data_IF_393027779372
#
_entry.id   IF_393027779372
#
_cell.length_a   1.000
_cell.length_b   1.000
_cell.length_c   1.000
_cell.angle_alpha   90.00
_cell.angle_beta   90.00
_cell.angle_gamma   90.00
#
_symmetry.space_group_name_H-M   'P 1'
#
loop_
_entity.id
_entity.type
_entity.pdbx_description
1 polymer ?
#
# COMPACT_ATOMS: atom_id res chain seq x y z
N UNK A 1 31.18 47.86 40.91
CA UNK A 1 31.81 46.53 41.22
C UNK A 1 30.74 45.47 41.91
N UNK A 2 30.00 44.33 40.83
CA UNK A 2 31.03 43.38 40.41
C UNK A 2 30.00 42.69 39.52
N UNK A 3 30.11 42.38 38.19
CA UNK A 3 30.05 40.94 37.71
C UNK A 3 28.67 40.40 37.34
N UNK A 4 28.27 40.85 35.77
CA UNK A 4 27.24 40.24 35.32
C UNK A 4 27.23 38.29 35.14
N UNK A 5 26.98 37.71 35.66
CA UNK A 5 26.19 36.53 34.92
C UNK A 5 25.26 35.99 33.70
N UNK A 6 26.35 35.97 32.66
CA UNK A 6 25.77 35.36 31.53
C UNK A 6 24.72 34.25 31.35
N UNK A 7 23.73 33.67 31.64
CA UNK A 7 23.54 32.52 32.14
C UNK A 7 23.14 32.36 30.49
N UNK A 8 23.79 31.64 29.61
CA UNK A 8 23.77 30.73 28.29
C UNK A 8 22.90 29.49 28.90
N UNK A 9 21.54 29.59 29.20
CA UNK A 9 21.25 28.14 28.85
C UNK A 9 20.73 27.70 27.08
N UNK A 10 21.69 26.53 26.80
CA UNK A 10 21.69 25.96 25.60
C UNK A 10 20.42 25.80 25.29
N UNK A 11 19.75 26.18 24.27
CA UNK A 11 18.45 25.63 23.91
C UNK A 11 19.00 24.41 23.12
N UNK A 12 18.69 23.40 23.46
CA UNK A 12 18.93 21.97 22.78
C UNK A 12 17.95 22.03 22.09
N UNK A 13 17.68 22.04 20.68
CA UNK A 13 17.09 21.87 19.83
C UNK A 13 17.25 20.32 19.58
N UNK A 14 16.46 19.36 20.28
CA UNK A 14 16.15 18.28 19.56
C UNK A 14 15.22 18.26 18.55
N UNK A 15 16.14 17.94 16.83
CA UNK A 15 15.57 18.46 16.22
C UNK A 15 14.72 17.06 15.70
N UNK A 16 13.61 17.12 16.98
CA UNK A 16 12.63 15.67 16.71
C UNK A 16 12.26 15.84 15.09
N UNK A 17 12.83 14.47 13.73
CA UNK A 17 12.66 13.94 12.92
C UNK A 17 11.12 14.35 12.86
N UNK A 18 10.33 14.87 12.57
CA UNK A 18 9.02 14.84 11.87
C UNK A 18 8.90 12.76 11.25
N UNK A 19 8.37 12.47 11.84
CA UNK A 19 7.88 11.08 11.58
C UNK A 19 6.81 11.35 9.84
N UNK A 20 7.62 11.17 8.93
CA UNK A 20 7.63 11.00 8.03
C UNK A 20 6.25 10.40 7.69
N UNK A 21 5.54 10.76 7.57
CA UNK A 21 4.04 9.90 7.72
C UNK A 21 3.70 9.29 5.96
N UNK A 22 4.15 7.88 6.20
CA UNK A 22 4.41 7.11 5.15
C UNK A 22 2.95 7.18 4.53
N UNK A 23 2.48 7.63 3.81
CA UNK A 23 1.22 7.82 3.16
C UNK A 23 0.60 6.28 3.24
N UNK A 24 0.11 5.72 4.19
CA UNK A 24 -0.59 3.78 3.89
C UNK A 24 -1.20 4.28 2.46
N UNK A 25 -1.09 3.68 1.29
CA UNK A 25 -1.97 3.79 0.29
C UNK A 25 -3.32 2.49 0.95
N UNK A 26 -4.48 3.00 0.88
CA UNK A 26 -5.60 2.33 0.54
C UNK A 26 -6.29 1.60 -0.69
N UNK A 27 -7.31 0.45 -0.53
CA UNK A 27 -8.11 -0.02 -1.43
C UNK A 27 -9.44 0.63 -1.23
N UNK A 28 -9.73 1.53 -2.02
CA UNK A 28 -11.20 2.70 -2.40
C UNK A 28 -12.17 1.87 -2.70
N UNK A 29 -11.88 0.99 -3.48
CA UNK A 29 -12.91 -0.01 -4.22
C UNK A 29 -12.37 -1.19 -4.74
N UNK A 30 -13.00 -2.45 -4.66
CA UNK A 30 -12.70 -3.71 -4.72
C UNK A 30 -14.63 -3.71 -5.42
N UNK A 31 -13.63 -4.74 -6.71
CA UNK A 31 -15.23 -5.21 -7.28
C UNK A 31 -14.47 -6.67 -8.11
N UNK A 32 -15.15 -7.85 -7.88
CA UNK A 32 -15.07 -9.35 -8.06
C UNK A 32 -15.69 -10.17 -8.99
N UNK A 33 -15.57 -10.74 -9.92
CA UNK A 33 -16.44 -11.13 -11.22
C UNK A 33 -15.70 -12.39 -11.42
N UNK A 34 -15.98 -13.62 -10.67
CA UNK A 34 -15.94 -15.39 -11.03
C UNK A 34 -14.77 -14.74 -10.55
N UNK A 35 -13.57 -15.53 -10.97
CA UNK A 35 -11.81 -15.30 -10.45
C UNK A 35 -11.42 -13.80 -10.86
N UNK A 36 -12.06 -13.36 -11.41
CA UNK A 36 -10.78 -11.98 -11.59
C UNK A 36 -11.34 -10.64 -10.74
N UNK A 37 -10.68 -9.83 -10.20
CA UNK A 37 -10.79 -9.11 -8.86
C UNK A 37 -10.03 -7.72 -9.84
N UNK A 38 -10.82 -6.58 -9.74
CA UNK A 38 -10.71 -5.42 -9.90
C UNK A 38 -10.71 -4.27 -8.26
N UNK A 39 -9.30 -3.14 -8.17
CA UNK A 39 -8.96 -2.83 -7.02
C UNK A 39 -8.72 -1.36 -7.47
N UNK A 40 -9.13 -0.20 -6.70
CA UNK A 40 -8.52 0.94 -6.26
C UNK A 40 -8.07 1.66 -5.90
N UNK A 41 -7.03 2.19 -5.80
CA UNK A 41 -6.13 2.23 -4.32
C UNK A 41 -5.75 3.54 -4.57
N UNK A 42 -6.31 4.27 -3.35
CA UNK A 42 -6.79 5.56 -3.20
C UNK A 42 -7.36 6.63 -4.28
N UNK A 43 -8.42 5.73 -4.64
CA UNK A 43 -9.49 6.79 -5.95
C UNK A 43 -8.51 7.10 -6.96
N UNK A 44 -7.54 6.66 -7.50
CA UNK A 44 -6.95 7.12 -8.81
C UNK A 44 -6.15 5.89 -9.42
N UNK A 45 -5.59 5.22 -8.72
CA UNK A 45 -4.98 3.37 -9.27
C UNK A 45 -5.65 2.58 -9.38
N UNK A 46 -6.49 2.36 -10.71
CA UNK A 46 -7.16 1.23 -10.80
C UNK A 46 -6.29 0.17 -11.73
N UNK A 47 -5.93 -1.13 -10.80
CA UNK A 47 -5.60 -2.53 -11.27
C UNK A 47 -6.44 -3.35 -11.38
N UNK A 48 -6.47 -4.02 -12.94
CA UNK A 48 -7.59 -4.63 -13.30
C UNK A 48 -7.03 -6.16 -13.19
N UNK A 49 -7.35 -6.75 -13.79
CA UNK A 49 -7.29 -8.45 -14.28
C UNK A 49 -6.22 -8.81 -13.14
N UNK A 50 -6.85 -8.88 -11.88
CA UNK A 50 -5.89 -9.93 -10.74
C UNK A 50 -6.59 -10.86 -10.70
N UNK A 51 -6.15 -11.99 -10.87
CA UNK A 51 -6.73 -13.32 -10.53
C UNK A 51 -6.78 -14.23 -8.99
N UNK A 52 -7.95 -14.13 -8.68
CA UNK A 52 -8.02 -14.59 -7.57
C UNK A 52 -8.18 -16.19 -7.04
N UNK A 53 -6.70 -16.48 -6.40
CA UNK A 53 -7.14 -18.65 -5.98
C UNK A 53 -7.66 -18.53 -4.65
N UNK A 54 -8.88 -18.92 -4.68
CA UNK A 54 -9.25 -19.89 -3.77
C UNK A 54 -9.32 -20.88 -3.32
N UNK A 55 -8.57 -21.42 -2.52
CA UNK A 55 -8.14 -22.63 -1.75
C UNK A 55 -8.97 -22.90 -0.07
N UNK A 56 -9.91 -23.21 -0.27
CA UNK A 56 -11.00 -23.65 0.98
C UNK A 56 -10.92 -22.05 1.44
N UNK A 57 -10.36 -21.71 2.48
CA UNK A 57 -10.55 -20.16 3.52
C UNK A 57 -9.38 -19.17 3.28
N UNK A 58 -8.40 -19.79 2.11
CA UNK A 58 -7.02 -18.99 2.16
C UNK A 58 -7.21 -18.61 0.32
N UNK A 59 -6.54 -17.25 -0.02
CA UNK A 59 -7.11 -16.71 -0.71
C UNK A 59 -5.96 -16.12 -1.50
N UNK A 60 -5.52 -16.78 -2.84
CA UNK A 60 -4.03 -16.37 -2.78
C UNK A 60 -4.17 -15.31 -4.45
N UNK A 61 -3.85 -13.98 -4.77
CA UNK A 61 -3.93 -13.53 -5.48
C UNK A 61 -2.78 -13.76 -6.72
N UNK A 62 -2.94 -12.95 -7.97
CA UNK A 62 -1.96 -13.29 -8.80
C UNK A 62 -1.78 -12.01 -9.45
N UNK A 63 -0.80 -10.90 -9.24
CA UNK A 63 -1.46 -9.53 -10.36
C UNK A 63 -1.00 -10.09 -12.03
N UNK A 64 -1.69 -8.97 -12.64
CA UNK A 64 -1.76 -8.94 -13.89
C UNK A 64 -0.70 -9.18 -15.07
N UNK A 65 -0.90 -10.19 -15.72
CA UNK A 65 0.89 -10.56 -16.45
C UNK A 65 0.00 -9.86 -18.24
N UNK A 66 1.13 -9.46 -18.82
CA UNK A 66 1.17 -9.20 -20.32
C UNK A 66 1.79 -11.02 -20.55
N UNK A 67 1.67 -11.32 -21.54
CA UNK A 67 2.36 -12.79 -22.17
C UNK A 67 2.27 -12.10 -23.70
N UNK A 68 3.82 -12.27 -24.45
CA UNK A 68 4.01 -11.67 -25.72
C UNK A 68 3.75 -12.79 -26.74
N UNK A 69 3.06 -12.27 -27.56
CA UNK A 69 3.79 -13.24 -29.13
C UNK A 69 5.00 -14.37 -29.26
N UNK A 70 6.11 -14.48 -28.49
CA UNK A 70 7.24 -15.17 -28.08
C UNK A 70 6.79 -15.84 -26.93
N UNK A 71 5.54 -15.52 -26.15
CA UNK A 71 5.61 -16.58 -24.66
C UNK A 71 6.47 -15.79 -24.23
N UNK A 72 6.80 -14.67 -23.99
CA UNK A 72 7.77 -14.04 -22.86
C UNK A 72 6.55 -13.43 -21.75
N UNK A 73 6.61 -13.82 -20.15
CA UNK A 73 5.73 -12.89 -19.29
C UNK A 73 6.70 -11.72 -18.69
N UNK A 74 5.58 -10.63 -18.39
CA UNK A 74 5.97 -9.74 -18.34
C UNK A 74 4.82 -8.92 -17.00
N UNK A 75 5.12 -9.20 -15.88
CA UNK A 75 4.27 -8.68 -14.50
C UNK A 75 3.61 -6.86 -14.88
N UNK A 76 2.15 -6.98 -15.09
CA UNK A 76 2.28 -5.56 -15.33
C UNK A 76 2.07 -4.05 -13.78
N UNK A 77 2.51 -5.05 -12.70
CA UNK A 77 2.57 -4.30 -11.19
C UNK A 77 3.02 -5.29 -10.52
N UNK A 78 4.09 -4.99 -9.40
CA UNK A 78 4.40 -5.56 -8.18
C UNK A 78 4.49 -5.14 -7.11
N UNK A 79 3.76 -5.39 -6.17
CA UNK A 79 3.55 -4.82 -4.75
C UNK A 79 4.99 -5.48 -4.00
N UNK A 80 5.41 -3.65 -3.94
CA UNK A 80 6.77 -3.60 -3.03
C UNK A 80 6.64 -3.77 -1.48
N UNK A 81 5.28 -3.12 -0.61
CA UNK A 81 4.97 -3.28 0.76
C UNK A 81 4.28 -4.85 0.41
N UNK A 82 4.70 -5.53 1.35
CA UNK A 82 3.69 -6.61 1.58
C UNK A 82 2.51 -6.03 2.66
N UNK A 83 2.59 -5.22 3.17
CA UNK A 83 1.12 -4.56 3.85
C UNK A 83 0.27 -3.94 3.19
N UNK A 84 0.64 -3.65 1.60
CA UNK A 84 -0.31 -3.16 0.90
C UNK A 84 -1.06 -4.08 -0.05
N UNK A 85 0.07 -4.70 -0.30
CA UNK A 85 -0.44 -6.75 -0.76
C UNK A 85 -1.60 -7.18 0.63
N UNK A 86 -1.49 -7.42 1.52
CA UNK A 86 -2.07 -8.02 2.36
C UNK A 86 -3.37 -7.15 2.74
N UNK A 87 -3.37 -5.93 2.40
CA UNK A 87 -4.97 -4.90 2.57
C UNK A 87 -5.20 -4.62 1.12
N UNK A 88 -5.00 -5.92 -0.08
CA UNK A 88 -5.18 -5.75 -1.30
C UNK A 88 -6.10 -7.15 -0.94
N UNK A 89 -5.35 -8.61 -0.97
CA UNK A 89 -6.11 -9.67 -0.14
C UNK A 89 -7.20 -9.52 0.39
N UNK A 90 -7.33 -8.85 1.85
CA UNK A 90 -8.22 -8.27 2.65
C UNK A 90 -9.24 -7.66 2.36
N UNK A 91 -8.90 -6.97 1.11
CA UNK A 91 -10.70 -6.11 0.56
C UNK A 91 -10.94 -7.45 -0.45
N UNK A 92 -10.49 -7.84 -1.09
CA UNK A 92 -10.78 -9.03 -2.08
C UNK A 92 -11.39 -9.98 -1.15
N UNK A 93 -10.97 -10.53 -0.05
CA UNK A 93 -11.64 -11.56 0.82
C UNK A 93 -12.98 -11.16 1.28
N UNK A 94 -13.51 -9.89 1.87
CA UNK A 94 -14.17 -9.33 2.41
C UNK A 94 -15.13 -8.35 0.96
N UNK A 95 -14.89 -8.27 -0.20
CA UNK A 95 -15.74 -7.83 -0.95
C UNK A 95 -15.93 -5.93 -0.37
N UNK A 96 -14.96 -5.50 0.13
CA UNK A 96 -15.21 -3.88 0.34
C UNK A 96 -13.57 -3.56 0.81
N UNK A 97 -13.72 -2.21 0.94
CA UNK A 97 -12.56 -1.11 0.94
C UNK A 97 -12.04 -1.79 2.23
N UNK A 98 -10.76 -1.42 1.84
CA UNK A 98 -9.61 -1.49 3.11
C UNK A 98 -8.63 -0.64 3.14
N UNK A 99 -8.18 -0.02 4.36
CA UNK A 99 -6.98 1.33 4.41
C UNK A 99 -8.09 2.47 4.17
N UNK A 100 -7.27 3.39 4.75
CA UNK A 100 -7.66 5.17 4.90
C UNK A 100 -8.20 5.51 4.21
N UNK A 101 -9.50 6.09 4.16
CA UNK A 101 -10.56 6.43 3.20
C UNK A 101 -10.02 8.24 3.64
#
# INVERSE_FOLDING_TARGET
>A
MKRSIKLMLALMFVIASAPKASAVMGVTEVSIKGKEAVVVLDGYLKISGIDVLKRGDQIKIKPPIYVSKGGKIFPQIKFIDSALEDRVISAIKMGKPVGSV
#
